data_IF_408806154142
#
_entry.id   IF_408806154142
#
_cell.length_a   1.000
_cell.length_b   1.000
_cell.length_c   1.000
_cell.angle_alpha   90.00
_cell.angle_beta   90.00
_cell.angle_gamma   90.00
#
_symmetry.space_group_name_H-M   'P 1'
#
loop_
_entity.id
_entity.type
_entity.pdbx_description
1 polymer ?
#
# COMPACT_ATOMS: atom_id res chain seq x y z
N UNK A 1 20.26 3.96 -7.94
CA UNK A 1 19.51 4.30 -6.61
C UNK A 1 19.30 3.48 -6.02
N UNK A 2 18.41 2.18 -6.45
CA UNK A 2 18.14 1.24 -4.99
C UNK A 2 19.33 0.39 -4.55
N UNK A 3 20.76 0.09 -4.93
CA UNK A 3 21.77 -0.14 -3.92
C UNK A 3 21.90 0.56 -2.71
N UNK A 4 21.89 2.15 -2.85
CA UNK A 4 22.34 3.43 -1.98
C UNK A 4 21.28 3.29 -1.39
N UNK A 5 19.91 3.11 -1.26
CA UNK A 5 18.47 3.45 -0.29
C UNK A 5 18.94 2.06 0.21
N UNK A 6 19.38 0.75 0.06
CA UNK A 6 19.61 -0.52 0.30
C UNK A 6 20.13 -0.42 1.57
N UNK A 7 21.63 0.02 1.42
CA UNK A 7 22.25 0.11 2.25
C UNK A 7 22.29 1.25 3.63
N UNK A 8 21.42 2.62 3.04
CA UNK A 8 20.73 3.50 4.20
C UNK A 8 19.82 2.93 5.51
N UNK A 9 19.08 1.86 4.80
CA UNK A 9 17.74 1.26 5.49
C UNK A 9 18.22 -0.35 6.04
N UNK A 10 19.27 -0.96 5.30
CA UNK A 10 19.44 -2.30 6.07
C UNK A 10 21.15 -2.28 6.56
N UNK A 11 21.55 -1.13 6.78
CA UNK A 11 23.00 -1.26 6.73
C UNK A 11 24.12 -1.77 5.83
N UNK A 12 25.62 -1.99 5.69
CA UNK A 12 26.36 -2.75 5.51
C UNK A 12 26.43 -3.92 4.62
N UNK A 13 26.24 -4.56 3.89
CA UNK A 13 26.16 -5.81 2.77
C UNK A 13 25.14 -6.60 2.55
N UNK A 14 24.08 -5.32 2.52
CA UNK A 14 22.70 -5.39 1.74
C UNK A 14 22.59 -5.07 0.59
N UNK A 15 23.77 -5.77 -0.14
CA UNK A 15 23.92 -5.57 -1.82
C UNK A 15 23.04 -6.43 -2.45
N UNK A 16 22.95 -7.83 -1.83
CA UNK A 16 22.41 -8.38 -2.26
C UNK A 16 20.75 -9.13 -2.73
N UNK A 17 20.22 -8.16 -1.33
CA UNK A 17 18.81 -7.60 -1.41
C UNK A 17 18.40 -6.36 -2.36
N UNK A 18 19.14 -5.50 -2.24
CA UNK A 18 19.19 -4.60 -3.76
C UNK A 18 18.25 -5.07 -4.65
N UNK A 19 18.84 -6.11 -5.49
CA UNK A 19 18.07 -6.63 -6.81
C UNK A 19 16.66 -6.81 -6.82
N UNK A 20 15.99 -7.31 -5.32
CA UNK A 20 14.87 -8.09 -4.79
C UNK A 20 14.31 -6.60 -4.95
N UNK A 21 14.70 -5.83 -3.99
CA UNK A 21 13.80 -4.71 -3.78
C UNK A 21 13.26 -3.85 -5.37
N UNK A 22 15.06 -3.69 -6.34
CA UNK A 22 14.32 -2.89 -7.66
C UNK A 22 13.83 -3.93 -8.31
N UNK A 23 13.29 -4.92 -8.34
CA UNK A 23 11.97 -5.56 -9.34
C UNK A 23 10.68 -5.87 -8.39
N UNK A 24 10.76 -5.21 -7.04
CA UNK A 24 9.43 -5.00 -6.41
C UNK A 24 9.16 -3.54 -6.77
N UNK A 25 9.80 -2.71 -6.43
CA UNK A 25 9.53 -1.31 -7.05
C UNK A 25 8.33 -0.99 -7.21
N UNK A 26 8.16 -1.56 -9.06
CA UNK A 26 7.31 -1.33 -10.01
C UNK A 26 6.31 -1.96 -9.79
N UNK A 27 5.90 -3.04 -8.50
CA UNK A 27 4.74 -3.85 -7.66
C UNK A 27 4.06 -2.78 -6.71
N UNK A 28 5.23 -2.39 -6.25
CA UNK A 28 4.57 -1.10 -4.34
C UNK A 28 4.19 -0.29 -5.74
N UNK A 29 4.52 0.65 -6.32
CA UNK A 29 4.21 1.76 -7.39
C UNK A 29 3.04 1.41 -8.15
N UNK A 30 2.89 0.23 -8.17
CA UNK A 30 1.29 0.47 -9.19
C UNK A 30 0.17 0.12 -7.66
N UNK A 31 0.90 -0.76 -6.33
CA UNK A 31 -0.30 -0.88 -5.63
C UNK A 31 -0.57 0.47 -4.57
N UNK A 32 0.30 1.35 -4.50
CA UNK A 32 -0.02 2.51 -4.00
C UNK A 32 -0.17 3.60 -5.07
N UNK A 33 -0.12 3.55 -6.42
CA UNK A 33 -1.01 4.00 -7.24
C UNK A 33 -2.50 4.22 -6.69
N UNK A 34 -2.49 2.59 -7.12
CA UNK A 34 -4.01 2.07 -6.78
C UNK A 34 -4.78 2.86 -5.46
N UNK A 35 -3.90 2.43 -4.24
CA UNK A 35 -4.14 2.67 -3.32
C UNK A 35 -4.96 4.34 -3.05
N UNK A 36 -3.80 4.98 -3.27
CA UNK A 36 -3.86 6.88 -3.26
C UNK A 36 -5.00 6.76 -4.36
N UNK A 37 -5.76 6.18 -5.35
CA UNK A 37 -6.40 6.66 -6.14
C UNK A 37 -7.87 6.33 -5.45
N UNK A 38 -7.98 5.16 -4.67
CA UNK A 38 -9.13 5.17 -3.77
C UNK A 38 -9.28 5.83 -3.21
N UNK A 39 -8.29 6.27 -2.47
CA UNK A 39 -8.17 7.21 -1.35
C UNK A 39 -8.71 8.20 -1.47
N UNK A 40 -8.84 8.89 -2.89
CA UNK A 40 -9.22 10.21 -3.79
C UNK A 40 -10.29 9.90 -3.92
N UNK A 41 -11.05 8.77 -4.10
CA UNK A 41 -12.50 8.35 -4.28
C UNK A 41 -13.02 8.79 -2.51
N UNK A 42 -12.38 8.36 -1.65
CA UNK A 42 -12.70 7.99 -0.28
C UNK A 42 -13.01 9.53 0.19
N UNK A 43 -12.58 10.93 -0.92
CA UNK A 43 -13.20 12.24 -0.25
C UNK A 43 -14.34 12.48 -1.58
N UNK A 44 -15.05 11.79 -2.08
CA UNK A 44 -16.13 12.20 -3.01
C UNK A 44 -17.10 12.66 -1.97
N UNK A 45 -17.33 11.40 -1.05
CA UNK A 45 -18.56 11.19 -0.27
C UNK A 45 -19.11 12.28 0.30
N UNK A 46 -17.86 13.19 1.67
CA UNK A 46 -18.30 13.89 1.97
C UNK A 46 -18.69 15.49 1.34
N UNK A 47 -18.08 15.78 0.28
CA UNK A 47 -18.70 16.97 -1.11
C UNK A 47 -20.33 16.32 -1.63
N UNK A 48 -20.76 14.99 -2.05
CA UNK A 48 -21.58 14.84 -2.44
C UNK A 48 -22.84 14.54 -1.20
N UNK A 49 -22.51 14.28 0.03
CA UNK A 49 -23.29 14.13 1.10
C UNK A 49 -23.74 15.84 1.28
N UNK A 50 -22.88 16.73 1.45
CA UNK A 50 -23.52 17.90 1.19
C UNK A 50 -24.25 18.81 0.20
N UNK A 51 -24.00 18.02 -1.27
CA UNK A 51 -24.65 18.43 -2.18
C UNK A 51 -26.38 17.75 -2.08
N UNK A 52 -25.98 16.98 -1.91
CA UNK A 52 -27.28 16.12 -1.22
C UNK A 52 -28.31 16.84 -0.28
N UNK A 53 -27.25 17.01 0.96
CA UNK A 53 -28.67 18.08 2.16
C UNK A 53 -28.94 19.05 1.21
N UNK A 54 -28.13 19.97 0.73
CA UNK A 54 -27.74 21.13 0.47
C UNK A 54 -28.92 21.20 -0.88
N UNK A 55 -29.11 20.80 -1.53
CA UNK A 55 -29.93 20.78 -2.76
C UNK A 55 -30.91 19.79 -3.04
N UNK A 56 -31.13 18.75 -2.49
CA UNK A 56 -31.74 17.65 -2.57
C UNK A 56 -33.11 17.73 -1.24
N UNK A 57 -32.22 17.55 0.28
CA UNK A 57 -33.27 18.09 1.17
C UNK A 57 -33.99 19.55 1.69
N UNK A 58 -32.96 20.18 1.78
CA UNK A 58 -33.20 21.37 2.33
C UNK A 58 -34.21 22.26 1.05
N UNK A 59 -33.22 22.63 -0.44
CA UNK A 59 -34.00 23.05 -1.57
C UNK A 59 -35.17 22.02 -1.97
N UNK A 60 -35.53 21.31 -1.26
CA UNK A 60 -36.54 20.28 -1.78
C UNK A 60 -36.37 19.65 -3.18
N UNK A 61 -35.61 19.58 -3.61
CA UNK A 61 -35.45 19.20 -5.05
C UNK A 61 -35.54 17.68 -5.31
N UNK A 62 -36.17 16.80 -5.82
CA UNK A 62 -36.20 15.42 -5.91
C UNK A 62 -35.33 15.09 -6.89
N UNK A 63 -35.08 15.39 -7.96
CA UNK A 63 -34.41 15.65 -9.09
C UNK A 63 -32.39 15.05 -8.60
N UNK A 64 -32.51 16.56 -8.36
CA UNK A 64 -31.27 16.55 -7.45
C UNK A 64 -30.97 15.24 -5.96
N UNK A 65 -31.92 15.35 -5.23
CA UNK A 65 -31.68 14.24 -4.56
C UNK A 65 -31.47 13.03 -5.06
N UNK A 66 -32.37 12.62 -6.10
CA UNK A 66 -32.06 10.94 -6.84
C UNK A 66 -30.17 10.99 -7.74
N UNK A 67 -30.21 12.01 -8.31
CA UNK A 67 -29.09 12.46 -8.63
C UNK A 67 -27.95 12.08 -7.55
N UNK A 68 -28.15 12.72 -6.53
CA UNK A 68 -26.77 12.58 -5.65
C UNK A 68 -26.80 10.97 -4.69
N UNK A 69 -28.17 10.96 -4.70
CA UNK A 69 -28.16 9.76 -4.08
C UNK A 69 -27.63 8.43 -4.57
N UNK A 70 -27.79 8.25 -5.85
CA UNK A 70 -27.28 7.99 -7.39
C UNK A 70 -25.76 8.11 -7.44
N UNK A 71 -25.30 8.94 -7.61
CA UNK A 71 -23.58 9.06 -7.43
C UNK A 71 -23.06 8.93 -6.15
N UNK A 72 -23.40 8.54 -4.77
CA UNK A 72 -22.75 8.23 -3.98
C UNK A 72 -23.16 6.65 -4.06
N UNK A 73 -24.01 5.96 -5.01
CA UNK A 73 -24.05 4.91 -4.75
C UNK A 73 -23.26 4.50 -5.57
N UNK A 74 -22.50 4.98 -6.88
CA UNK A 74 -21.66 4.56 -7.96
C UNK A 74 -20.16 5.03 -7.16
N UNK A 75 -20.33 5.91 -6.44
CA UNK A 75 -18.79 6.04 -5.67
C UNK A 75 -18.20 5.34 -4.31
N UNK A 76 -19.32 4.58 -3.77
CA UNK A 76 -19.64 3.35 -3.13
C UNK A 76 -19.18 2.12 -3.58
N UNK A 77 -19.30 1.61 -4.57
CA UNK A 77 -19.53 1.09 -5.66
C UNK A 77 -17.67 0.92 -6.78
N UNK A 78 -17.68 1.86 -7.29
CA UNK A 78 -16.49 1.84 -6.88
C UNK A 78 -15.08 2.33 -6.48
N UNK A 79 -15.19 2.51 -5.08
CA UNK A 79 -14.65 2.51 -4.12
C UNK A 79 -14.01 0.92 -3.29
N UNK A 80 -15.55 -0.40 -3.66
CA UNK A 80 -15.35 -1.23 -3.06
C UNK A 80 -14.84 -1.99 -4.41
N UNK A 81 -15.12 -2.14 -5.62
CA UNK A 81 -13.78 -2.21 -6.81
C UNK A 81 -12.39 -1.84 -6.44
N UNK A 82 -12.36 -0.53 -6.22
CA UNK A 82 -10.83 0.09 -6.01
C UNK A 82 -10.05 -0.87 -5.23
N UNK A 83 -10.75 -1.22 -4.11
CA UNK A 83 -10.22 -1.79 -2.62
C UNK A 83 -10.15 -3.34 -3.10
N UNK A 84 -10.89 -4.05 -3.40
CA UNK A 84 -10.60 -5.38 -4.13
C UNK A 84 -9.73 -5.67 -5.01
N UNK A 85 -9.32 -4.61 -5.60
CA UNK A 85 -8.30 -4.41 -7.10
C UNK A 85 -6.76 -4.70 -6.79
N UNK A 86 -6.79 -3.23 -5.58
CA UNK A 86 -5.68 -2.85 -4.53
C UNK A 86 -5.61 -4.35 -3.88
N UNK A 87 -6.46 -4.85 -2.88
CA UNK A 87 -6.09 -6.01 -2.39
C UNK A 87 -5.42 -7.32 -2.94
N UNK A 88 -5.77 -7.46 -3.96
CA UNK A 88 -5.43 -8.58 -5.47
C UNK A 88 -3.70 -8.18 -5.45
N UNK A 89 -3.87 -6.92 -5.96
CA UNK A 89 -2.51 -6.33 -6.23
C UNK A 89 -1.50 -6.71 -5.05
N UNK A 90 -1.63 -6.24 -4.13
CA UNK A 90 -1.12 -6.37 -2.56
C UNK A 90 -0.70 -7.48 -2.49
N UNK A 91 -1.54 -8.84 -2.41
CA UNK A 91 -1.45 -9.94 -2.40
C UNK A 91 -0.59 -10.50 -2.99
N UNK A 92 -0.07 -9.89 -4.99
CA UNK A 92 0.06 -10.51 -5.79
C UNK A 92 1.58 -10.25 -6.24
N UNK A 93 1.94 -8.90 -5.51
CA UNK A 93 3.10 -8.33 -5.71
C UNK A 93 4.04 -8.57 -4.58
N UNK A 94 3.20 -9.02 -2.91
CA UNK A 94 4.20 -9.22 -1.98
C UNK A 94 4.79 -10.47 -1.59
N UNK A 95 3.38 -11.49 -2.06
CA UNK A 95 3.77 -12.87 -2.63
C UNK A 95 4.97 -13.30 -3.57
N UNK A 96 5.19 -12.51 -4.39
CA UNK A 96 6.33 -12.49 -5.79
C UNK A 96 7.43 -12.14 -5.03
N UNK A 97 7.67 -10.73 -4.24
CA UNK A 97 8.46 -10.43 -3.31
C UNK A 97 9.24 -11.24 -2.59
N UNK A 98 8.17 -12.20 -1.46
CA UNK A 98 8.22 -13.33 -1.05
C UNK A 98 9.24 -14.43 -1.75
N UNK A 99 8.73 -15.16 -2.77
CA UNK A 99 9.31 -15.95 -3.20
C UNK A 99 10.45 -15.89 -3.71
N UNK A 100 10.59 -14.01 -4.60
CA UNK A 100 12.69 -14.30 -4.66
C UNK A 100 13.21 -14.23 -3.54
N UNK A 101 13.01 -13.55 -2.22
CA UNK A 101 13.36 -13.65 -0.99
C UNK A 101 13.87 -15.40 -0.92
N UNK A 102 13.06 -16.17 -0.86
CA UNK A 102 13.12 -17.12 -0.07
C UNK A 102 13.86 -18.13 -1.56
N UNK A 103 13.75 -17.96 -3.14
CA UNK A 103 14.27 -18.44 -3.53
C UNK A 103 16.12 -18.42 -3.27
N UNK A 104 16.43 -16.72 -3.44
CA UNK A 104 17.73 -16.48 -3.26
C UNK A 104 18.26 -16.76 -2.03
N UNK A 105 17.47 -16.96 -0.78
CA UNK A 105 18.35 -17.71 0.30
C UNK A 105 18.36 -19.39 0.21
N UNK A 106 17.26 -19.84 -0.29
CA UNK A 106 17.62 -21.34 -0.34
C UNK A 106 18.71 -21.64 -1.50
N UNK A 107 18.96 -20.65 -2.82
CA UNK A 107 20.58 -20.97 -3.35
C UNK A 107 21.64 -20.56 -2.58
N UNK A 108 21.30 -19.87 -1.94
CA UNK A 108 22.63 -19.27 -0.87
C UNK A 108 23.06 -20.73 -0.23
N UNK A 109 21.32 -20.86 0.99
CA UNK A 109 22.09 -22.49 1.31
C UNK A 109 22.60 -23.38 0.79
N UNK A 110 22.22 -23.93 -0.32
CA UNK A 110 22.23 -24.91 -1.02
C UNK A 110 24.21 -24.84 -1.65
N UNK A 111 24.55 -23.22 -1.91
CA UNK A 111 25.91 -23.07 -2.69
C UNK A 111 27.45 -23.43 -1.30
N UNK A 112 26.98 -23.47 -0.03
CA UNK A 112 27.70 -23.54 0.95
C UNK A 112 28.74 -24.43 0.79
N UNK A 113 29.85 -23.64 0.80
CA UNK A 113 31.12 -25.10 1.15
C UNK A 113 31.25 -26.12 1.71
N UNK A 114 31.33 -27.68 1.48
CA UNK A 114 31.29 -28.61 2.57
C UNK A 114 32.39 -28.53 3.49
N UNK A 115 33.35 -27.48 3.42
CA UNK A 115 34.13 -27.24 4.92
C UNK A 115 33.49 -26.41 6.02
N UNK A 116 31.98 -25.87 5.59
CA UNK A 116 31.40 -25.19 6.51
C UNK A 116 30.66 -26.08 7.22
N UNK A 117 30.29 -26.08 8.71
CA UNK A 117 29.50 -26.92 9.58
C UNK A 117 28.29 -26.43 8.72
N UNK A 118 27.09 -27.86 9.09
CA UNK A 118 26.16 -28.44 8.68
C UNK A 118 25.31 -27.26 9.50
N UNK A 119 24.46 -26.77 8.41
CA UNK A 119 23.66 -26.34 8.97
C UNK A 119 21.67 -26.86 9.27
N UNK A 120 21.48 -26.98 10.37
CA UNK A 120 20.40 -27.81 10.66
C UNK A 120 19.26 -27.53 10.07
N UNK A 121 18.41 -28.51 9.79
CA UNK A 121 17.45 -28.25 8.28
C UNK A 121 16.29 -27.44 9.31
N UNK A 122 16.29 -27.65 10.26
CA UNK A 122 14.90 -26.46 10.98
C UNK A 122 15.05 -25.15 11.16
N UNK A 123 16.81 -25.03 11.72
CA UNK A 123 16.83 -23.80 11.46
C UNK A 123 17.08 -23.22 10.28
N UNK A 124 17.03 -24.18 9.35
CA UNK A 124 17.45 -23.36 7.79
C UNK A 124 15.82 -22.80 7.31
N UNK A 125 15.24 -23.67 7.54
CA UNK A 125 13.67 -23.86 7.28
C UNK A 125 12.81 -22.44 8.41
N UNK A 126 13.42 -22.61 9.60
CA UNK A 126 12.82 -21.41 10.44
C UNK A 126 13.27 -19.75 9.65
N UNK A 127 14.68 -19.92 9.56
CA UNK A 127 15.09 -18.46 8.99
C UNK A 127 14.27 -18.24 7.75
N UNK A 128 14.61 -19.56 6.77
CA UNK A 128 13.96 -19.11 5.16
C UNK A 128 12.61 -18.78 5.19
N UNK A 129 11.97 -19.18 6.25
CA UNK A 129 10.29 -18.72 6.16
C UNK A 129 10.28 -17.52 7.25
N UNK A 130 10.86 -17.53 8.15
CA UNK A 130 10.23 -16.31 9.40
C UNK A 130 11.30 -15.10 9.10
N UNK A 131 12.94 -15.12 8.68
CA UNK A 131 13.47 -14.08 8.08
C UNK A 131 12.93 -13.47 6.97
N UNK A 132 12.67 -14.18 5.97
CA UNK A 132 12.23 -13.52 4.66
C UNK A 132 11.09 -12.96 4.64
N UNK A 133 9.87 -13.60 5.65
CA UNK A 133 8.76 -12.85 5.32
C UNK A 133 8.41 -11.49 6.35
N UNK A 134 9.65 -11.18 7.37
CA UNK A 134 10.15 -10.06 8.25
C UNK A 134 10.73 -9.39 7.42
N UNK A 135 11.30 -9.53 6.39
CA UNK A 135 11.77 -8.79 5.47
C UNK A 135 11.01 -8.22 4.38
N UNK A 136 10.22 -8.92 3.97
CA UNK A 136 9.40 -8.64 2.81
C UNK A 136 8.09 -7.76 3.72
N UNK A 137 7.60 -8.50 5.08
CA UNK A 137 6.65 -7.13 5.54
C UNK A 137 7.70 -5.74 6.28
N UNK A 138 8.91 -5.48 6.39
CA UNK A 138 9.57 -4.45 6.38
C UNK A 138 9.55 -3.64 5.53
N UNK A 139 10.12 -4.66 3.87
CA UNK A 139 10.47 -3.81 3.03
C UNK A 139 9.20 -3.19 1.89
N UNK A 140 8.13 -3.92 2.41
CA UNK A 140 6.83 -3.80 1.21
C UNK A 140 6.11 -2.92 1.81
N UNK A 141 5.21 -3.78 3.12
CA UNK A 141 4.30 -3.34 4.04
C UNK A 141 4.46 -1.82 4.62
N UNK A 142 5.88 -1.61 5.42
CA UNK A 142 6.14 -0.07 6.39
C UNK A 142 6.14 0.59 4.70
N UNK A 143 6.84 0.37 3.88
CA UNK A 143 6.81 1.76 2.88
C UNK A 143 5.46 1.97 2.37
N UNK A 144 4.90 1.02 1.94
CA UNK A 144 3.05 1.46 1.53
C UNK A 144 2.12 1.93 2.94
N UNK A 145 2.63 1.57 4.07
CA UNK A 145 1.93 2.12 5.13
C UNK A 145 1.99 3.52 5.21
N UNK A 146 3.32 3.77 5.02
CA UNK A 146 3.80 5.03 5.32
C UNK A 146 3.54 5.99 4.33
N UNK A 147 3.41 5.53 3.14
CA UNK A 147 3.48 6.70 2.03
C UNK A 147 1.94 6.69 2.19
N UNK A 148 0.82 5.76 2.34
CA UNK A 148 -0.63 5.92 2.54
C UNK A 148 -1.16 6.76 4.09
N UNK A 149 -0.09 6.52 4.67
CA UNK A 149 -0.53 7.70 6.35
C UNK A 149 -0.15 9.17 5.85
N UNK A 150 1.03 9.32 5.11
CA UNK A 150 1.41 10.74 4.87
C UNK A 150 0.13 11.59 3.68
N UNK A 151 -0.32 10.28 2.57
CA UNK A 151 -1.18 10.70 1.99
C UNK A 151 -2.51 10.94 2.63
N UNK A 152 -3.08 10.46 3.49
CA UNK A 152 -4.11 10.56 4.38
C UNK A 152 -4.53 11.68 4.93
N UNK A 153 -2.80 11.82 5.99
CA UNK A 153 -3.00 13.15 6.47
C UNK A 153 -3.13 14.46 5.31
N UNK A 154 -2.13 14.52 4.20
CA UNK A 154 -2.34 15.41 3.29
C UNK A 154 -3.89 16.01 2.63
N UNK A 155 -4.40 14.72 2.23
CA UNK A 155 -5.87 14.98 1.96
C UNK A 155 -6.52 15.02 2.99
N UNK A 156 -6.22 14.22 4.11
CA UNK A 156 -7.57 14.82 4.59
C UNK A 156 -7.47 16.71 4.96
N UNK A 157 -5.89 16.74 5.48
CA UNK A 157 -6.09 18.03 5.88
C UNK A 157 -6.37 18.86 4.64
N UNK A 158 -6.11 18.65 3.42
CA UNK A 158 -6.44 19.65 2.72
C UNK A 158 -8.01 19.88 1.94
N UNK A 159 -8.95 18.43 2.45
CA UNK A 159 -9.93 18.57 2.24
C UNK A 159 -11.19 19.36 3.28
N UNK A 160 -10.25 19.25 4.83
CA UNK A 160 -10.92 20.45 5.91
C UNK A 160 -10.60 21.89 5.39
N UNK A 161 -9.52 21.83 5.13
CA UNK A 161 -9.39 23.19 4.69
C UNK A 161 -10.43 24.08 3.48
N UNK A 162 -10.66 23.05 2.35
CA UNK A 162 -11.45 23.51 1.47
C UNK A 162 -12.92 23.42 1.62
N UNK A 163 -13.33 22.24 2.93
CA UNK A 163 -15.06 22.35 3.22
C UNK A 163 -15.20 23.79 4.05
N UNK A 164 -14.10 23.93 4.96
CA UNK A 164 -14.65 25.00 5.92
C UNK A 164 -12.91 25.46 6.46
N UNK A 165 -12.53 26.40 5.85
CA UNK A 165 -11.27 27.09 6.42
C UNK A 165 -11.08 27.57 7.91
N UNK A 166 -12.22 28.44 8.22
CA UNK A 166 -12.44 28.76 9.48
C UNK A 166 -12.29 27.38 11.09
N UNK A 167 -13.13 26.25 10.35
CA UNK A 167 -13.16 25.41 11.36
C UNK A 167 -12.40 24.38 11.10
N UNK A 168 -11.07 24.64 10.16
CA UNK A 168 -10.08 23.89 10.14
C UNK A 168 -8.80 24.50 10.82
N UNK A 169 -8.84 25.57 11.13
CA UNK A 169 -7.89 26.50 12.26
C UNK A 169 -7.97 25.90 13.38
N UNK A 170 -9.11 25.69 13.93
CA UNK A 170 -9.28 25.74 15.57
C UNK A 170 -8.85 24.33 15.78
#
# INVERSE_FOLDING_TARGET
MARLAARRVFGAGSDWIAPVIARALPGIGVVLATSLGAAVLALAPPWLTKQLIDQGLVAGDAAALWLYAAALFAVGLAALGSGAVNSLLHLRYSAAMLADLRGRMLGAALARPAARPPLPVGEAMARLDGDTAEIQQFAFNSLLAAAGSLFRLAGGAAMLFVLEWRLALL
#
